data_IF_775770457922
#
_entry.id   IF_775770457922
#
_cell.length_a   1.000
_cell.length_b   1.000
_cell.length_c   1.000
_cell.angle_alpha   90.00
_cell.angle_beta   90.00
_cell.angle_gamma   90.00
#
_symmetry.space_group_name_H-M   'P 1'
#
loop_
_entity.id
_entity.type
_entity.pdbx_description
1 polymer ?
#
# COMPACT_ATOMS: atom_id res chain seq x y z
N UNK A 1 9.90 16.61 -20.97
CA UNK A 1 9.99 15.20 -20.84
C UNK A 1 10.74 14.90 -19.66
N UNK A 2 11.29 14.99 -18.70
CA UNK A 2 12.08 14.14 -17.61
C UNK A 2 10.75 13.55 -16.46
N UNK A 3 9.83 14.54 -16.34
CA UNK A 3 8.65 14.79 -15.99
C UNK A 3 7.67 14.02 -16.34
N UNK A 4 7.46 14.12 -17.67
CA UNK A 4 6.50 13.13 -18.19
C UNK A 4 6.86 11.45 -17.83
N UNK A 5 7.64 11.15 -18.69
CA UNK A 5 8.50 10.06 -18.59
C UNK A 5 8.35 9.41 -16.84
N UNK A 6 8.55 9.81 -15.92
CA UNK A 6 8.75 9.82 -14.62
C UNK A 6 6.82 9.65 -13.93
N UNK A 7 6.02 10.47 -14.98
CA UNK A 7 4.49 10.73 -14.42
C UNK A 7 4.31 9.40 -15.64
N UNK A 8 4.25 8.85 -16.26
CA UNK A 8 3.86 7.68 -17.06
C UNK A 8 4.49 6.39 -16.28
N UNK A 9 5.76 6.58 -16.14
CA UNK A 9 5.99 5.42 -15.08
C UNK A 9 5.03 5.04 -13.87
N UNK A 10 4.86 6.34 -13.15
CA UNK A 10 3.81 6.30 -11.52
C UNK A 10 2.63 5.79 -12.35
N UNK A 11 1.61 6.30 -13.62
CA UNK A 11 0.94 5.41 -13.91
C UNK A 11 0.68 4.13 -14.40
N UNK A 12 1.66 3.89 -14.89
CA UNK A 12 1.43 2.39 -15.46
C UNK A 12 1.60 1.66 -13.81
N UNK A 13 2.57 1.69 -12.88
CA UNK A 13 2.50 0.96 -11.94
C UNK A 13 1.31 0.95 -10.73
N UNK A 14 0.59 2.08 -11.21
CA UNK A 14 -0.60 2.57 -10.70
C UNK A 14 -1.93 1.83 -11.14
N UNK A 15 -1.65 1.75 -12.48
CA UNK A 15 -2.28 1.23 -13.34
C UNK A 15 -2.73 -0.07 -12.59
N UNK A 16 -1.48 -0.81 -12.80
CA UNK A 16 -1.03 -2.38 -12.29
C UNK A 16 -2.33 -2.41 -10.66
N UNK A 17 -1.02 -1.56 -9.84
CA UNK A 17 -1.94 -1.61 -8.75
C UNK A 17 -3.17 -1.41 -7.89
N UNK A 18 -4.16 -0.42 -9.44
CA UNK A 18 -5.32 -0.24 -9.00
C UNK A 18 -6.31 -1.58 -9.54
N UNK A 19 -5.55 -2.34 -10.49
CA UNK A 19 -6.38 -3.65 -10.71
C UNK A 19 -6.11 -4.71 -9.54
N UNK A 20 -4.83 -4.75 -9.21
CA UNK A 20 -4.37 -5.98 -8.48
C UNK A 20 -5.14 -5.45 -6.69
N UNK A 21 -5.01 -4.81 -6.64
CA UNK A 21 -5.18 -4.33 -5.10
C UNK A 21 -6.73 -4.34 -5.04
N UNK A 22 -7.72 -4.57 -6.07
CA UNK A 22 -9.36 -4.59 -5.72
C UNK A 22 -9.48 -6.05 -6.25
N UNK A 23 -8.86 -6.28 -7.26
CA UNK A 23 -10.01 -7.49 -8.15
C UNK A 23 -8.58 -8.83 -7.94
N UNK A 24 -7.49 -9.00 -7.55
CA UNK A 24 -6.79 -10.10 -7.39
C UNK A 24 -6.74 -11.01 -6.60
N UNK A 25 -7.59 -10.58 -5.46
CA UNK A 25 -7.87 -11.65 -4.66
C UNK A 25 -9.68 -12.81 -4.92
N UNK A 26 -10.16 -12.14 -5.93
CA UNK A 26 -10.84 -12.62 -6.65
C UNK A 26 -10.37 -13.51 -7.85
N UNK A 27 -9.70 -13.50 -8.68
CA UNK A 27 -8.99 -14.25 -9.48
C UNK A 27 -8.39 -15.44 -8.36
N UNK A 28 -7.76 -15.08 -7.24
CA UNK A 28 -7.25 -16.35 -6.74
C UNK A 28 -8.36 -16.89 -5.76
N UNK A 29 -9.44 -17.07 -5.62
CA UNK A 29 -11.13 -17.26 -5.21
C UNK A 29 -11.18 -18.23 -6.72
N UNK A 30 -11.39 -17.27 -7.60
CA UNK A 30 -11.73 -18.49 -8.72
C UNK A 30 -10.95 -19.83 -9.29
N UNK A 31 -9.71 -19.29 -8.60
CA UNK A 31 -8.72 -20.46 -9.10
C UNK A 31 -8.70 -21.56 -7.39
N UNK A 32 -9.48 -21.59 -6.43
CA UNK A 32 -9.98 -22.55 -5.67
C UNK A 32 -9.56 -22.28 -4.14
N UNK A 33 -8.37 -21.09 -4.58
CA UNK A 33 -7.85 -20.61 -2.76
C UNK A 33 -9.14 -20.23 -2.08
N UNK A 34 -9.35 -21.02 -0.42
CA UNK A 34 -9.87 -21.03 0.50
C UNK A 34 -9.70 -19.33 0.88
N UNK A 35 -10.47 -18.51 2.22
CA UNK A 35 -10.05 -17.39 2.62
C UNK A 35 -9.28 -17.41 3.18
N UNK A 36 -8.80 -18.57 4.04
CA UNK A 36 -7.26 -18.86 4.59
C UNK A 36 -5.85 -18.77 3.49
N UNK A 37 -6.33 -19.68 2.67
CA UNK A 37 -4.73 -19.64 1.64
C UNK A 37 -4.93 -18.02 1.15
N UNK A 38 -5.96 -17.48 0.66
CA UNK A 38 -5.64 -16.00 0.07
C UNK A 38 -5.10 -15.23 1.37
N UNK A 39 -5.28 -15.28 2.21
CA UNK A 39 -4.84 -14.23 3.70
C UNK A 39 -3.14 -14.63 3.95
N UNK A 40 -2.93 -16.00 3.92
CA UNK A 40 -1.71 -16.27 4.24
C UNK A 40 -1.09 -15.89 2.41
N UNK A 41 -1.46 -16.09 1.34
CA UNK A 41 -0.84 -15.81 -0.11
C UNK A 41 -0.76 -13.97 -0.11
N UNK A 42 -1.04 -13.33 0.86
CA UNK A 42 -1.25 -11.78 1.04
C UNK A 42 -0.14 -11.35 1.43
N UNK A 43 0.02 -12.02 3.03
CA UNK A 43 0.32 -11.57 3.87
C UNK A 43 1.92 -12.37 3.64
N UNK A 44 2.28 -13.56 2.88
CA UNK A 44 3.82 -14.21 2.58
C UNK A 44 4.08 -12.96 1.35
N UNK A 45 3.27 -12.03 0.54
CA UNK A 45 3.77 -11.49 -0.60
C UNK A 45 3.94 -9.91 -0.20
N UNK A 46 3.29 -9.74 1.39
CA UNK A 46 3.60 -8.44 1.78
C UNK A 46 5.04 -8.48 2.72
N UNK A 47 5.46 -9.47 3.56
CA UNK A 47 6.54 -10.11 3.81
C UNK A 47 7.56 -9.82 2.99
N UNK A 48 7.77 -10.05 1.67
CA UNK A 48 8.64 -10.21 0.91
C UNK A 48 8.96 -9.11 0.76
N UNK A 49 8.32 -8.04 0.79
CA UNK A 49 8.25 -6.29 1.12
C UNK A 49 10.03 -6.16 2.08
N UNK A 50 9.89 -6.74 2.85
CA UNK A 50 10.58 -6.50 4.14
C UNK A 50 11.89 -6.96 3.56
N UNK A 51 12.28 -8.09 3.37
CA UNK A 51 13.30 -8.40 2.81
C UNK A 51 13.97 -7.78 1.53
N UNK A 52 13.40 -7.92 0.49
CA UNK A 52 13.45 -7.41 -0.95
C UNK A 52 14.00 -6.00 -0.61
N UNK A 53 13.10 -5.00 -0.26
CA UNK A 53 13.37 -3.42 -0.23
C UNK A 53 14.83 -3.47 0.21
N UNK A 54 14.84 -3.51 1.40
CA UNK A 54 16.30 -3.34 2.14
C UNK A 54 17.68 -3.69 1.37
N UNK A 55 17.53 -4.89 0.95
CA UNK A 55 18.09 -5.58 0.04
C UNK A 55 18.90 -4.78 -1.43
N UNK A 56 17.79 -4.62 -1.86
CA UNK A 56 17.83 -3.49 -3.36
C UNK A 56 18.29 -2.02 -3.20
N UNK A 57 17.37 -2.04 -1.94
CA UNK A 57 17.90 0.03 -1.44
C UNK A 57 19.40 -0.06 -1.42
N UNK A 58 20.12 -0.66 -0.93
CA UNK A 58 21.42 -1.22 -0.30
C UNK A 58 22.48 -1.19 -1.79
N UNK A 59 22.00 -2.25 -2.94
CA UNK A 59 22.37 -2.42 -3.68
C UNK A 59 22.27 -0.77 -4.89
N UNK A 60 21.02 -0.53 -4.93
CA UNK A 60 21.21 0.95 -5.32
C UNK A 60 21.90 1.86 -5.29
N UNK A 61 21.98 1.80 -3.68
CA UNK A 61 22.64 3.12 -2.76
C UNK A 61 24.40 2.80 -3.30
N UNK A 62 25.08 2.05 -3.75
CA UNK A 62 26.43 1.53 -3.82
C UNK A 62 26.70 1.86 -5.17
N UNK A 63 26.12 1.44 -5.89
CA UNK A 63 25.93 1.81 -7.44
C UNK A 63 26.14 2.75 -8.12
N UNK A 64 24.95 3.72 -7.23
CA UNK A 64 24.49 4.93 -7.84
C UNK A 64 23.25 5.06 -8.64
N UNK A 65 22.93 3.93 -9.47
CA UNK A 65 21.90 3.55 -10.55
C UNK A 65 20.90 3.27 -9.80
N UNK A 66 19.51 3.81 -10.63
CA UNK A 66 18.46 3.21 -10.46
C UNK A 66 17.71 2.69 -11.53
N UNK A 67 17.84 3.70 -12.76
CA UNK A 67 17.16 3.07 -14.37
C UNK A 67 17.47 1.27 -14.47
N UNK A 68 18.52 0.72 -14.19
CA UNK A 68 19.10 -0.25 -14.61
C UNK A 68 18.46 -1.58 -13.55
N UNK A 69 18.64 -1.22 -12.39
CA UNK A 69 17.35 -2.04 -10.76
C UNK A 69 16.14 -2.23 -12.00
N UNK A 70 15.48 -0.43 -12.02
CA UNK A 70 14.11 -1.10 -12.21
C UNK A 70 13.65 -1.48 -13.75
N UNK A 71 14.35 -1.81 -14.56
CA UNK A 71 14.41 -2.23 -16.12
C UNK A 71 14.40 -3.77 -15.32
N UNK A 72 15.63 -4.04 -14.74
CA UNK A 72 15.82 -5.55 -14.43
C UNK A 72 14.95 -6.01 -13.61
N UNK A 73 14.01 -5.81 -12.56
CA UNK A 73 13.19 -5.93 -11.63
C UNK A 73 11.66 -5.91 -12.36
N UNK A 74 11.64 -5.00 -13.34
CA UNK A 74 10.71 -5.36 -13.73
C UNK A 74 10.55 -6.22 -14.85
N UNK A 75 11.36 -6.69 -15.37
CA UNK A 75 11.59 -7.88 -16.03
C UNK A 75 11.20 -8.75 -15.20
N UNK A 76 11.86 -9.44 -14.43
CA UNK A 76 11.68 -10.25 -13.42
C UNK A 76 10.60 -10.41 -12.93
N UNK A 77 10.00 -9.37 -12.33
CA UNK A 77 8.29 -9.40 -11.95
C UNK A 77 7.85 -9.79 -12.80
N UNK A 78 7.61 -9.49 -14.18
CA UNK A 78 7.00 -9.84 -15.39
C UNK A 78 7.30 -11.24 -15.50
N UNK A 79 8.54 -11.40 -15.61
CA UNK A 79 8.10 -13.23 -15.73
C UNK A 79 7.34 -13.96 -15.01
N UNK A 80 7.95 -13.31 -13.58
CA UNK A 80 7.59 -14.21 -12.12
C UNK A 80 5.87 -14.29 -12.34
N UNK A 81 4.99 -12.87 -12.46
CA UNK A 81 3.66 -12.76 -12.64
C UNK A 81 2.93 -13.58 -13.85
N UNK A 82 3.80 -14.09 -15.18
CA UNK A 82 3.34 -14.84 -16.33
C UNK A 82 3.05 -16.47 -15.73
N UNK A 83 4.27 -16.62 -14.73
CA UNK A 83 4.05 -18.06 -14.23
C UNK A 83 2.49 -18.71 -13.28
N UNK A 84 2.19 -17.27 -12.64
CA UNK A 84 0.69 -17.33 -12.54
C UNK A 84 0.02 -18.33 -13.24
N UNK A 85 -0.50 -17.83 -14.50
CA UNK A 85 -1.17 -18.72 -15.31
C UNK A 85 -1.24 -20.27 -15.15
N UNK A 86 -0.64 -20.82 -15.27
CA UNK A 86 -0.33 -22.14 -15.32
C UNK A 86 -0.13 -22.45 -13.71
N UNK A 87 0.15 -21.91 -12.87
CA UNK A 87 -0.01 -22.12 -11.27
C UNK A 87 -1.51 -22.60 -10.81
N UNK A 88 -0.81 -23.88 -10.24
CA UNK A 88 -2.84 -24.63 -9.54
C UNK A 88 -2.27 -24.66 -8.25
N UNK A 89 -3.16 -24.31 -6.89
CA UNK A 89 -3.39 -24.92 -5.71
C UNK A 89 -2.65 -23.59 -5.25
N UNK A 90 -2.68 -24.04 -3.75
CA UNK A 90 -2.36 -23.20 -2.26
C UNK A 90 -0.01 -22.95 -2.88
N UNK A 91 0.01 -24.33 -2.94
CA UNK A 91 1.76 -24.09 -2.44
C UNK A 91 2.10 -23.64 -4.06
N UNK A 92 1.70 -23.51 -5.04
CA UNK A 92 2.59 -22.80 -6.74
C UNK A 92 1.75 -21.43 -6.58
N UNK A 93 0.99 -21.13 -6.47
CA UNK A 93 0.32 -19.65 -6.10
C UNK A 93 1.37 -18.91 -5.10
N UNK A 94 1.20 -19.78 -4.21
CA UNK A 94 2.43 -18.91 -2.87
C UNK A 94 3.65 -18.38 -3.30
N UNK A 95 4.31 -20.06 -3.91
CA UNK A 95 5.59 -19.13 -4.74
C UNK A 95 5.59 -18.44 -5.88
N UNK A 96 4.83 -18.58 -6.57
CA UNK A 96 4.61 -17.24 -7.40
C UNK A 96 4.87 -16.29 -7.21
N UNK A 97 3.82 -15.82 -5.98
CA UNK A 97 3.65 -14.34 -5.49
C UNK A 97 4.80 -13.94 -4.64
N UNK A 98 5.34 -15.40 -3.92
CA UNK A 98 6.48 -14.74 -3.12
C UNK A 98 7.77 -14.03 -4.49
N UNK A 99 8.17 -14.79 -5.35
CA UNK A 99 9.34 -14.42 -6.69
C UNK A 99 8.36 -12.88 -7.16
N UNK A 100 6.84 -13.17 -7.44
CA UNK A 100 6.60 -11.75 -7.70
C UNK A 100 6.91 -10.59 -6.84
N UNK A 101 6.73 -10.70 -5.40
CA UNK A 101 5.97 -9.37 -4.59
C UNK A 101 8.14 -9.15 -4.49
N UNK A 102 9.03 -10.44 -4.41
CA UNK A 102 10.57 -9.67 -4.57
C UNK A 102 11.02 -9.17 -5.54
N UNK A 103 10.49 -9.16 -6.73
CA UNK A 103 11.26 -8.09 -7.62
C UNK A 103 10.08 -6.89 -7.72
N UNK A 104 8.77 -6.87 -7.62
CA UNK A 104 7.94 -6.26 -7.88
C UNK A 104 7.81 -5.16 -6.67
N UNK A 105 7.86 -5.52 -5.25
CA UNK A 105 8.30 -3.96 -4.32
C UNK A 105 8.82 -3.38 -4.50
N UNK A 106 10.57 -3.35 -5.06
CA UNK A 106 11.61 -2.77 -5.01
C UNK A 106 10.97 -1.57 -5.80
N UNK A 107 10.63 -1.54 -6.72
CA UNK A 107 9.82 -0.86 -8.28
C UNK A 107 9.80 0.36 -7.62
N UNK A 108 8.31 0.54 -6.62
CA UNK A 108 8.14 1.83 -5.90
C UNK A 108 9.04 2.74 -5.32
N UNK A 109 10.14 1.96 -4.53
CA UNK A 109 11.06 3.12 -3.59
C UNK A 109 12.32 3.67 -4.39
N UNK A 110 12.59 2.93 -5.51
CA UNK A 110 13.75 3.16 -6.72
C UNK A 110 13.04 4.08 -7.05
N UNK A 111 11.56 4.23 -7.64
CA UNK A 111 11.45 5.28 -8.23
C UNK A 111 10.62 6.73 -7.89
N UNK A 112 10.69 6.57 -6.26
CA UNK A 112 10.64 7.76 -5.52
C UNK A 112 12.05 8.39 -5.52
N UNK A 113 13.22 7.72 -4.88
CA UNK A 113 14.30 8.00 -5.14
C UNK A 113 14.64 8.54 -6.34
N UNK A 114 14.69 8.39 -7.47
CA UNK A 114 14.22 8.65 -8.68
C UNK A 114 14.02 10.19 -8.59
N UNK A 115 12.76 10.20 -8.62
CA UNK A 115 11.82 11.44 -8.45
C UNK A 115 12.47 12.31 -7.70
N UNK A 116 12.78 12.22 -6.43
CA UNK A 116 13.53 12.91 -5.28
C UNK A 116 14.78 13.38 -6.40
N UNK A 117 15.49 12.63 -6.45
CA UNK A 117 16.84 13.70 -7.30
C UNK A 117 16.53 14.36 -8.36
N UNK A 118 15.76 14.01 -9.07
CA UNK A 118 15.00 14.66 -10.56
C UNK A 118 14.70 16.53 -9.52
N UNK A 119 13.85 16.14 -8.68
CA UNK A 119 12.52 17.17 -7.71
C UNK A 119 13.88 18.13 -7.42
N UNK A 120 14.87 17.74 -6.98
CA UNK A 120 16.20 18.56 -6.12
C UNK A 120 17.02 18.86 -7.74
N UNK A 121 17.48 18.41 -8.82
CA UNK A 121 18.07 18.72 -9.50
C UNK A 121 17.56 19.55 -10.46
N UNK A 122 16.21 19.33 -11.07
CA UNK A 122 15.69 20.36 -12.17
C UNK A 122 14.37 20.82 -11.65
N UNK A 123 14.49 21.00 -10.26
CA UNK A 123 13.11 22.04 -9.66
C UNK A 123 11.96 21.14 -9.98
N UNK A 124 12.08 19.59 -10.69
CA UNK A 124 10.45 19.22 -10.56
C UNK A 124 9.61 19.36 -9.48
N UNK A 125 8.28 19.47 -9.72
CA UNK A 125 7.06 19.21 -8.17
C UNK A 125 6.74 17.73 -8.64
N UNK A 126 7.54 17.34 -7.30
CA UNK A 126 6.94 15.56 -6.82
C UNK A 126 5.47 15.65 -6.72
N UNK A 127 4.97 16.01 -6.31
CA UNK A 127 3.81 16.42 -5.62
C UNK A 127 2.80 15.73 -7.01
N UNK A 128 2.71 16.79 -8.36
CA UNK A 128 2.36 16.99 -9.64
C UNK A 128 2.81 15.62 -10.21
N UNK A 129 4.03 15.00 -9.97
CA UNK A 129 4.42 13.89 -10.89
C UNK A 129 4.03 12.16 -10.40
N UNK A 130 3.62 12.52 -8.60
CA UNK A 130 3.18 11.00 -7.82
C UNK A 130 1.80 11.39 -8.38
N UNK A 131 1.19 12.56 -8.25
CA UNK A 131 -0.51 12.78 -8.87
C UNK A 131 -0.88 12.05 -9.84
N UNK A 132 0.20 11.68 -11.02
CA UNK A 132 -0.77 10.97 -11.94
C UNK A 132 -0.78 9.42 -11.58
N UNK A 133 -0.23 8.86 -10.91
CA UNK A 133 0.06 7.68 -10.28
C UNK A 133 -1.80 7.28 -9.55
N UNK A 134 -2.20 8.67 -8.77
CA UNK A 134 -3.41 8.08 -8.14
C UNK A 134 -4.46 8.65 -9.25
N UNK A 135 -4.47 9.11 -10.16
CA UNK A 135 -5.75 9.32 -11.49
C UNK A 135 -5.58 7.80 -12.35
N UNK A 136 -4.62 6.86 -12.64
CA UNK A 136 -4.43 5.98 -12.97
C UNK A 136 -4.76 5.14 -11.63
N UNK A 137 -4.65 5.07 -11.05
CA UNK A 137 -5.27 3.95 -9.81
C UNK A 137 -6.55 4.47 -10.13
N UNK A 138 -6.93 5.59 -9.55
CA UNK A 138 -8.73 5.74 -9.72
C UNK A 138 -9.50 5.19 -11.16
N UNK A 139 -8.66 5.56 -12.27
CA UNK A 139 -9.06 5.35 -13.61
C UNK A 139 -9.34 3.95 -13.72
N UNK A 140 -8.29 2.72 -13.36
CA UNK A 140 -8.00 1.47 -13.13
C UNK A 140 -8.80 0.84 -12.06
N UNK A 141 -8.95 1.22 -10.88
CA UNK A 141 -9.87 0.24 -10.51
C UNK A 141 -11.73 0.77 -10.72
N UNK A 142 -11.95 1.81 -11.66
CA UNK A 142 -13.10 1.99 -11.66
C UNK A 142 -13.39 1.21 -12.80
N UNK A 143 -12.83 1.53 -14.12
CA UNK A 143 -12.64 0.81 -15.04
C UNK A 143 -12.05 -0.09 -15.38
N UNK A 144 -11.52 -0.77 -14.80
CA UNK A 144 -11.06 -2.13 -14.42
C UNK A 144 -12.55 -3.24 -13.93
N UNK A 145 -13.61 -2.38 -13.01
CA UNK A 145 -14.25 -3.07 -11.98
C UNK A 145 -15.58 -2.92 -13.16
N UNK A 146 -15.66 -2.11 -14.21
CA UNK A 146 -16.89 -1.68 -15.48
C UNK A 146 -16.51 -3.07 -16.51
N UNK A 147 -15.24 -3.00 -16.90
CA UNK A 147 -14.56 -3.84 -17.96
C UNK A 147 -14.79 -5.21 -17.17
N UNK A 148 -14.53 -5.72 -15.52
CA UNK A 148 -14.73 -7.30 -15.65
C UNK A 148 -16.33 -7.37 -15.40
N UNK A 149 -17.11 -6.58 -15.16
CA UNK A 149 -18.69 -7.11 -15.15
C UNK A 149 -19.51 -7.92 -15.91
N UNK A 150 -19.60 -8.95 -15.48
CA UNK A 150 -20.24 -9.62 -16.66
C UNK A 150 -19.40 -11.14 -16.93
N UNK A 151 -17.81 -10.97 -16.74
CA UNK A 151 -16.59 -11.55 -17.55
C UNK A 151 -15.80 -12.08 -16.73
N UNK A 152 -15.15 -13.38 -17.12
CA UNK A 152 -14.24 -14.24 -16.29
C UNK A 152 -13.56 -13.52 -15.55
N UNK A 153 -13.10 -13.83 -14.52
CA UNK A 153 -12.05 -13.44 -13.67
C UNK A 153 -9.98 -13.68 -14.31
N UNK A 154 -10.63 -14.53 -15.13
CA UNK A 154 -9.25 -14.32 -15.37
C UNK A 154 -8.65 -13.18 -16.10
N UNK A 155 -9.83 -12.26 -16.81
CA UNK A 155 -9.52 -11.02 -17.77
C UNK A 155 -8.44 -10.28 -16.75
N UNK A 156 -8.81 -10.78 -14.80
CA UNK A 156 -7.97 -10.03 -14.42
C UNK A 156 -6.45 -9.97 -14.64
N UNK A 157 -6.32 -11.37 -14.65
CA UNK A 157 -4.76 -11.73 -14.92
C UNK A 157 -4.34 -11.40 -16.20
N UNK A 158 -4.97 -11.02 -17.21
CA UNK A 158 -4.56 -11.03 -18.70
C UNK A 158 -3.93 -9.14 -18.56
N UNK A 159 -5.07 -8.44 -17.79
CA UNK A 159 -4.74 -7.27 -17.66
C UNK A 159 -3.89 -6.86 -16.68
N UNK A 160 -3.54 -7.67 -15.64
CA UNK A 160 -2.43 -7.20 -14.55
C UNK A 160 -1.03 -7.81 -15.68
N UNK A 161 -0.62 -9.05 -16.51
CA UNK A 161 -0.11 -9.22 -17.15
C UNK A 161 0.68 -7.81 -18.38
N UNK A 162 -0.61 -7.46 -19.09
CA UNK A 162 -0.13 -6.54 -19.86
C UNK A 162 0.31 -4.97 -19.35
N UNK A 163 -0.32 -4.53 -17.90
CA UNK A 163 0.07 -3.81 -16.82
C UNK A 163 1.54 -3.79 -16.77
N UNK A 164 2.21 -5.18 -16.60
CA UNK A 164 3.74 -5.53 -16.28
C UNK A 164 4.40 -5.08 -17.28
N UNK A 165 4.02 -5.87 -18.58
CA UNK A 165 4.95 -5.24 -19.52
C UNK A 165 4.83 -3.82 -19.80
N UNK A 166 3.89 -3.49 -19.87
CA UNK A 166 4.01 -1.72 -20.44
C UNK A 166 4.60 -1.22 -18.48
N UNK A 167 5.11 -1.65 -17.96
CA UNK A 167 6.06 -1.57 -16.53
C UNK A 167 7.67 -1.32 -17.23
N UNK A 168 7.58 -2.66 -17.80
CA UNK A 168 9.04 -2.65 -18.41
C UNK A 168 9.10 -1.76 -19.12
N UNK A 169 8.20 -1.50 -20.19
CA UNK A 169 8.54 -0.62 -21.41
C UNK A 169 9.01 0.70 -20.95
N UNK A 170 8.12 1.10 -19.70
CA UNK A 170 8.13 2.32 -19.53
C UNK A 170 9.33 2.89 -18.71
N UNK A 171 10.17 1.72 -18.03
CA UNK A 171 11.12 1.62 -17.04
C UNK A 171 12.54 2.14 -18.17
N UNK A 172 12.25 1.29 -19.71
CA UNK A 172 13.29 1.58 -20.54
C UNK A 172 13.36 2.65 -20.70
N UNK A 173 11.97 3.51 -21.06
CA UNK A 173 12.17 4.82 -21.40
C UNK A 173 12.20 5.83 -20.10
N UNK A 174 12.75 5.80 -18.63
CA UNK A 174 13.16 6.16 -17.67
C UNK A 174 14.35 7.12 -18.02
N UNK A 175 14.57 8.65 -17.37
CA UNK A 175 16.25 9.03 -17.72
C UNK A 175 16.76 8.51 -16.87
N UNK A 176 18.51 7.90 -17.61
CA UNK A 176 19.88 7.82 -16.88
C UNK A 176 19.95 9.17 -15.85
N UNK A 177 19.88 8.52 -14.65
CA UNK A 177 20.45 9.66 -13.04
C UNK A 177 21.71 8.51 -12.87
N UNK A 178 22.74 9.09 -12.53
CA UNK A 178 24.21 8.67 -12.19
C UNK A 178 23.54 9.12 -10.33
N UNK A 179 23.05 8.65 -9.31
CA UNK A 179 23.33 9.50 -8.00
C UNK A 179 24.36 9.06 -7.89
N UNK A 180 25.50 9.86 -6.86
CA UNK A 180 26.65 9.76 -5.63
C UNK A 180 26.20 8.83 -5.07
N UNK A 181 27.08 7.68 -5.09
CA UNK A 181 27.37 6.30 -4.46
C UNK A 181 27.07 6.65 -2.85
N UNK A 182 26.72 6.29 -2.40
CA UNK A 182 26.54 7.05 -0.79
C UNK A 182 27.10 5.50 0.04
N UNK A 183 28.55 6.29 0.63
CA UNK A 183 28.85 5.30 1.85
C UNK A 183 27.96 4.55 2.82
N UNK A 184 26.99 3.44 2.72
CA UNK A 184 26.33 2.62 3.62
C UNK A 184 27.12 2.84 4.53
N UNK A 185 27.57 3.50 5.80
CA UNK A 185 27.64 2.70 7.26
C UNK A 185 26.71 1.80 7.33
N UNK A 186 26.97 0.56 7.60
CA UNK A 186 26.30 -0.76 7.90
C UNK A 186 26.05 -0.69 9.67
N UNK A 187 25.61 0.63 10.29
CA UNK A 187 25.37 1.05 11.48
C UNK A 187 24.10 0.40 11.85
N UNK A 188 23.76 -0.88 12.70
CA UNK A 188 22.45 -0.88 13.44
C UNK A 188 22.58 0.52 14.77
N UNK A 189 23.44 1.16 15.00
CA UNK A 189 23.66 2.08 16.24
C UNK A 189 22.28 3.14 15.62
N UNK A 190 22.09 3.78 14.35
CA UNK A 190 20.86 4.63 14.09
C UNK A 190 19.01 4.11 14.57
N UNK A 191 19.59 2.78 14.28
CA UNK A 191 17.91 1.52 14.52
C UNK A 191 17.87 1.26 15.66
N UNK A 192 18.93 0.89 16.89
CA UNK A 192 18.82 0.82 18.20
C UNK A 192 18.38 2.28 18.76
N UNK A 193 19.12 3.42 18.32
CA UNK A 193 18.35 4.89 19.16
C UNK A 193 17.03 4.82 18.77
N UNK A 194 16.37 4.81 17.75
CA UNK A 194 15.31 4.81 17.37
C UNK A 194 14.47 3.92 18.44
N UNK A 195 14.72 2.77 18.18
CA UNK A 195 14.19 1.46 19.49
C UNK A 195 14.10 1.74 20.59
N UNK A 196 15.01 2.76 21.17
CA UNK A 196 15.03 2.81 22.60
C UNK A 196 14.21 4.08 22.66
N UNK A 197 13.58 4.81 22.08
CA UNK A 197 12.50 6.17 22.19
C UNK A 197 11.08 5.32 22.98
N UNK A 198 10.64 5.17 23.74
CA UNK A 198 9.55 4.78 24.13
C UNK A 198 8.27 5.67 23.37
N UNK A 199 8.02 6.21 23.14
CA UNK A 199 7.15 7.22 22.98
C UNK A 199 7.25 6.53 20.80
N UNK A 200 8.28 6.55 20.82
CA UNK A 200 7.84 6.22 19.17
C UNK A 200 7.65 4.44 19.00
N UNK A 201 7.76 3.97 20.10
CA UNK A 201 7.88 2.25 20.21
C UNK A 201 6.13 2.31 20.02
N UNK A 202 5.13 3.34 20.93
CA UNK A 202 4.07 3.62 21.32
C UNK A 202 3.20 4.31 19.96
N UNK A 203 3.96 4.96 19.21
CA UNK A 203 3.55 5.52 18.09
C UNK A 203 3.50 4.46 17.05
N UNK A 204 4.17 3.63 16.89
CA UNK A 204 4.68 2.33 16.29
C UNK A 204 3.62 1.68 16.28
N UNK A 205 3.27 1.39 18.03
CA UNK A 205 2.15 0.85 18.11
C UNK A 205 0.76 0.61 17.16
N UNK A 206 0.35 2.33 17.86
CA UNK A 206 -1.17 3.13 17.71
C UNK A 206 -1.00 3.03 16.05
N UNK A 207 -0.13 3.87 15.60
CA UNK A 207 -0.21 3.42 13.59
C UNK A 207 -0.41 2.17 13.28
N UNK A 208 -0.01 1.09 13.92
CA UNK A 208 0.29 -0.43 13.41
C UNK A 208 -0.95 -0.62 13.49
N UNK A 209 -1.53 -0.72 14.26
CA UNK A 209 -3.00 -1.16 15.34
C UNK A 209 -3.93 -0.37 13.84
N UNK A 210 -3.86 1.22 13.16
CA UNK A 210 -4.95 1.70 12.77
C UNK A 210 -4.71 1.41 11.47
N UNK A 211 -3.49 1.00 10.87
CA UNK A 211 -3.01 0.54 9.33
C UNK A 211 -3.46 -0.89 8.87
N UNK A 212 -3.27 -1.42 10.16
CA UNK A 212 -3.37 -2.68 10.00
C UNK A 212 -4.71 -3.26 10.07
N UNK A 213 -5.39 -2.18 10.63
CA UNK A 213 -7.43 -2.28 10.64
C UNK A 213 -7.80 -2.69 9.36
N UNK A 214 -6.53 -1.98 8.30
CA UNK A 214 -7.68 -1.86 6.59
C UNK A 214 -6.99 -3.74 6.46
N UNK A 215 -6.48 -4.73 6.83
CA UNK A 215 -6.31 -5.90 6.09
C UNK A 215 -7.66 -6.87 5.68
N UNK A 216 -8.42 -7.03 6.24
CA UNK A 216 -9.81 -7.13 5.45
C UNK A 216 -10.62 -6.69 4.87
N UNK A 217 -9.98 -5.37 4.63
CA UNK A 217 -10.78 -4.73 3.64
C UNK A 217 -10.00 -4.71 2.28
N UNK A 218 -8.38 -4.77 2.37
CA UNK A 218 -7.70 -5.06 1.29
C UNK A 218 -7.49 -6.67 0.21
N UNK A 219 -7.83 -7.69 1.48
CA UNK A 219 -7.79 -9.12 1.23
C UNK A 219 -9.11 -9.35 1.04
N UNK A 220 -10.53 -9.13 1.24
CA UNK A 220 -11.98 -9.44 1.61
C UNK A 220 -12.65 -8.66 0.87
N UNK A 221 -12.33 -6.95 0.85
CA UNK A 221 -13.30 -6.16 0.88
C UNK A 221 -14.09 -6.32 -1.08
N UNK A 222 -13.90 -6.66 -1.90
CA UNK A 222 -14.05 -6.85 -3.00
C UNK A 222 -15.03 -8.26 -3.19
N UNK A 223 -14.38 -9.15 -2.32
CA UNK A 223 -15.26 -10.41 -2.51
C UNK A 223 -16.38 -10.41 -1.42
N UNK A 224 -16.46 -9.99 -0.22
CA UNK A 224 -17.20 -9.68 0.24
C UNK A 224 -18.82 -8.52 -0.07
N UNK A 225 -18.25 -7.92 -0.93
CA UNK A 225 -19.18 -6.85 -2.01
C UNK A 225 -19.58 -7.40 -2.85
N UNK A 226 -19.00 -8.65 -3.31
CA UNK A 226 -19.44 -9.16 -4.75
C UNK A 226 -20.55 -10.17 -4.16
N UNK A 227 -20.42 -11.15 -2.78
CA UNK A 227 -21.21 -11.80 -2.37
C UNK A 227 -22.50 -11.50 -2.07
N UNK A 228 -22.51 -9.79 -1.96
CA UNK A 228 -23.58 -9.03 -0.98
C UNK A 228 -24.37 -8.84 -2.22
N UNK A 229 -23.89 -9.08 -3.61
CA UNK A 229 -24.67 -8.87 -5.08
C UNK A 229 -24.24 -7.61 -5.25
N UNK A 230 -23.13 -6.90 -5.04
CA UNK A 230 -22.58 -5.82 -5.82
C UNK A 230 -22.29 -6.09 -6.99
N UNK A 231 -22.03 -5.12 -7.95
CA UNK A 231 -21.81 -5.68 -9.14
C UNK A 231 -20.05 -5.14 -9.47
N UNK A 232 -19.18 -5.87 -10.32
CA UNK A 232 -17.88 -5.20 -9.96
C UNK A 232 -17.53 -3.82 -10.75
N UNK A 233 -18.49 -3.37 -10.66
CA UNK A 233 -18.68 -1.96 -11.59
C UNK A 233 -18.38 -1.07 -10.29
N UNK A 234 -19.44 -1.30 -8.99
CA UNK A 234 -19.98 -0.43 -8.29
C UNK A 234 -18.81 -0.45 -7.07
N UNK A 235 -18.12 -1.83 -7.34
CA UNK A 235 -16.81 -2.55 -6.22
C UNK A 235 -15.99 -1.55 -6.81
N UNK A 236 -15.45 -1.46 -8.26
CA UNK A 236 -14.39 -0.61 -8.89
C UNK A 236 -14.85 1.14 -8.76
N UNK A 237 -15.89 1.45 -8.22
CA UNK A 237 -16.31 2.69 -8.05
C UNK A 237 -16.26 2.80 -6.66
N UNK A 238 -16.33 1.82 -5.38
CA UNK A 238 -16.04 1.84 -3.58
C UNK A 238 -14.63 2.34 -3.91
N UNK A 239 -13.58 1.67 -4.29
CA UNK A 239 -12.39 1.26 -4.26
C UNK A 239 -11.62 2.93 -4.87
N UNK A 240 -12.49 3.55 -6.12
CA UNK A 240 -11.98 4.79 -6.49
C UNK A 240 -12.47 5.79 -5.84
N UNK A 241 -13.12 5.68 -5.30
CA UNK A 241 -13.93 6.91 -3.79
C UNK A 241 -13.22 6.89 -3.16
N UNK A 242 -11.99 5.83 -2.58
CA UNK A 242 -11.75 5.92 -1.22
C UNK A 242 -10.10 6.75 -1.65
N UNK A 243 -9.90 6.34 -2.71
CA UNK A 243 -8.65 7.00 -3.65
C UNK A 243 -9.04 8.71 -3.45
N UNK A 244 -10.08 8.79 -4.48
CA UNK A 244 -10.47 10.37 -4.38
C UNK A 244 -10.76 11.01 -3.06
N UNK A 245 -10.87 10.26 -2.12
CA UNK A 245 -10.85 11.11 -0.41
C UNK A 245 -9.29 11.16 0.08
N UNK A 246 -8.68 10.56 -0.21
CA UNK A 246 -7.17 10.14 -0.09
C UNK A 246 -6.44 11.98 -0.77
N UNK A 247 -6.62 11.91 -2.22
CA UNK A 247 -6.42 12.81 -2.96
C UNK A 247 -6.77 13.96 -2.57
N UNK A 248 -7.81 14.09 -2.05
CA UNK A 248 -8.64 15.69 -1.34
C UNK A 248 -7.84 15.70 0.08
N UNK A 249 -7.86 15.22 0.40
CA UNK A 249 -7.53 14.99 1.99
C UNK A 249 -5.70 15.31 2.14
N UNK A 250 -4.79 15.38 1.18
CA UNK A 250 -3.42 15.40 0.84
C UNK A 250 -3.65 16.73 0.52
N UNK A 251 -4.46 16.89 -0.89
CA UNK A 251 -4.06 18.57 -1.08
C UNK A 251 -4.23 19.97 -0.14
N UNK A 252 -4.87 19.34 0.89
CA UNK A 252 -5.13 20.47 2.47
C UNK A 252 -4.23 20.03 3.31
N UNK A 253 -3.44 19.04 2.96
CA UNK A 253 -2.59 18.23 4.33
C UNK A 253 -1.65 19.53 5.09
N UNK A 254 -0.63 19.84 4.65
CA UNK A 254 0.04 20.84 5.27
C UNK A 254 -0.81 21.78 6.21
N UNK A 255 -2.15 21.98 5.86
CA UNK A 255 -3.02 22.89 6.48
C UNK A 255 -3.50 22.07 7.66
N UNK A 256 -4.45 21.10 7.65
CA UNK A 256 -4.66 19.83 8.27
C UNK A 256 -3.52 19.72 9.64
N UNK A 257 -2.62 19.59 9.51
CA UNK A 257 -1.53 19.12 10.22
C UNK A 257 -1.46 19.89 10.94
N UNK A 258 -0.67 21.49 10.44
CA UNK A 258 -0.67 22.90 11.20
C UNK A 258 -1.83 22.81 12.34
N UNK A 259 -3.01 22.66 11.83
CA UNK A 259 -4.36 22.92 12.67
C UNK A 259 -4.50 22.21 13.60
N UNK A 260 -4.14 20.97 13.53
CA UNK A 260 -4.59 19.72 14.08
C UNK A 260 -3.65 19.00 15.13
N UNK A 261 -2.24 18.91 14.78
CA UNK A 261 -1.53 18.47 15.23
C UNK A 261 -0.92 17.00 14.71
N UNK A 262 0.10 16.59 14.45
CA UNK A 262 0.20 15.01 14.22
C UNK A 262 -0.59 13.99 14.83
N UNK A 263 -0.42 13.98 16.36
CA UNK A 263 -1.18 12.87 17.48
C UNK A 263 -2.18 13.02 17.02
N UNK A 264 -2.81 13.99 17.05
CA UNK A 264 -4.12 14.37 16.87
C UNK A 264 -5.08 13.95 15.67
N UNK A 265 -3.85 13.65 14.75
CA UNK A 265 -4.58 13.42 12.95
C UNK A 265 -4.68 12.24 13.31
N UNK A 266 -3.94 11.14 13.85
CA UNK A 266 -3.38 9.79 14.35
C UNK A 266 -4.50 9.42 14.81
N UNK A 267 -4.96 10.24 16.24
CA UNK A 267 -5.85 9.93 16.91
C UNK A 267 -7.38 9.62 16.12
N UNK A 268 -7.38 10.64 15.01
CA UNK A 268 -8.64 11.45 14.56
C UNK A 268 -9.02 9.74 13.88
N UNK A 269 -7.43 9.36 13.23
CA UNK A 269 -8.10 8.11 11.64
C UNK A 269 -8.18 7.05 12.32
N UNK A 270 -7.73 6.70 14.22
CA UNK A 270 -8.50 5.93 14.96
C UNK A 270 -9.88 5.64 14.82
N UNK A 271 -10.56 6.97 15.58
CA UNK A 271 -11.92 6.77 15.31
C UNK A 271 -12.71 6.65 14.12
N UNK A 272 -12.22 7.44 13.23
CA UNK A 272 -12.85 7.18 11.69
C UNK A 272 -12.44 6.22 11.32
N UNK A 273 -11.35 4.93 11.67
CA UNK A 273 -11.35 3.23 11.76
C UNK A 273 -12.24 2.42 12.08
N UNK A 274 -12.30 3.31 13.43
CA UNK A 274 -13.79 2.29 14.38
C UNK A 274 -15.07 2.52 13.73
N UNK A 275 -15.29 3.68 13.27
CA UNK A 275 -16.57 4.01 12.65
C UNK A 275 -16.82 3.40 11.40
N UNK A 276 -15.71 3.08 10.53
CA UNK A 276 -15.73 2.96 8.93
C UNK A 276 -16.25 1.79 9.22
N UNK A 277 -15.19 0.00 10.46
CA UNK A 277 -15.33 -0.63 10.17
C UNK A 277 -15.95 -1.42 10.71
N UNK A 278 -16.87 -0.80 11.95
CA UNK A 278 -17.97 -0.85 12.31
C UNK A 278 -19.00 -1.13 11.33
N UNK A 279 -19.32 0.23 10.63
CA UNK A 279 -20.07 0.27 9.53
C UNK A 279 -20.16 -0.93 8.59
N UNK A 280 -18.97 -0.83 8.27
CA UNK A 280 -18.64 -1.93 7.06
C UNK A 280 -19.44 -3.33 7.73
N UNK A 281 -19.01 -3.68 8.84
CA UNK A 281 -19.16 -5.00 9.65
C UNK A 281 -20.74 -5.41 10.00
N UNK A 282 -21.37 -4.29 9.33
CA UNK A 282 -23.18 -4.80 10.29
C UNK A 282 -24.15 -4.12 8.46
N UNK A 283 -23.45 -3.37 7.84
CA UNK A 283 -24.16 -3.04 6.34
C UNK A 283 -23.25 -3.34 5.23
N UNK A 284 -24.38 -3.71 3.90
CA UNK A 284 -23.59 -3.88 2.73
C UNK A 284 -24.35 -2.72 1.69
N UNK A 285 -25.55 -2.03 2.48
CA UNK A 285 -26.29 -1.32 1.80
C UNK A 285 -25.32 -0.16 0.88
N UNK A 286 -25.47 0.19 -0.51
CA UNK A 286 -24.65 0.58 -0.81
C UNK A 286 -24.84 2.42 -1.06
N UNK A 287 -25.44 2.95 -0.05
CA UNK A 287 -25.67 4.63 0.36
C UNK A 287 -24.73 4.65 1.30
N UNK A 288 -24.55 3.91 2.49
CA UNK A 288 -23.63 3.51 3.75
C UNK A 288 -21.93 3.28 3.14
N UNK A 289 -22.20 1.86 2.56
CA UNK A 289 -20.64 1.72 1.51
C UNK A 289 -19.94 2.98 1.17
N UNK A 290 -20.75 3.71 0.70
CA UNK A 290 -20.36 5.01 -0.17
C UNK A 290 -19.70 5.89 0.71
N UNK A 291 -20.77 6.55 1.48
CA UNK A 291 -20.64 7.06 2.94
C UNK A 291 -18.94 6.27 3.80
N UNK A 292 -19.18 5.44 4.07
CA UNK A 292 -17.87 4.99 4.45
C UNK A 292 -16.72 4.72 3.79
N UNK A 293 -16.79 4.62 2.47
CA UNK A 293 -15.42 4.53 1.36
C UNK A 293 -14.95 5.87 1.63
N UNK A 294 -15.51 7.24 1.75
CA UNK A 294 -14.78 8.61 2.08
C UNK A 294 -14.00 8.45 3.41
N UNK A 295 -14.28 7.85 4.32
CA UNK A 295 -13.54 7.74 5.52
C UNK A 295 -11.94 6.94 5.24
N UNK A 296 -11.81 6.35 3.79
CA UNK A 296 -10.60 6.17 4.08
C UNK A 296 -9.80 7.52 3.67
N UNK A 297 -10.43 8.18 2.83
CA UNK A 297 -9.05 9.58 3.56
C UNK A 297 -8.40 9.75 4.76
N UNK A 298 -9.43 9.53 5.66
CA UNK A 298 -9.50 10.14 7.19
C UNK A 298 -8.58 8.60 7.71
N UNK A 299 -8.84 7.27 7.60
CA UNK A 299 -8.39 6.01 8.12
C UNK A 299 -7.10 6.09 7.52
N UNK A 300 -6.88 6.32 6.55
CA UNK A 300 -5.50 5.85 5.80
C UNK A 300 -4.20 7.32 5.52
N UNK A 301 -5.29 8.19 4.90
CA UNK A 301 -4.65 9.11 4.89
C UNK A 301 -4.43 9.81 5.63
N UNK A 302 -5.08 10.36 6.53
CA UNK A 302 -4.63 10.85 7.69
C UNK A 302 -3.70 10.44 8.86
N UNK A 303 -4.00 8.93 8.93
CA UNK A 303 -3.09 8.14 9.90
C UNK A 303 -1.32 8.59 9.38
N UNK A 304 -1.28 7.82 7.79
CA UNK A 304 0.06 8.55 6.67
C UNK A 304 0.81 9.72 7.13
N UNK A 305 -0.22 10.40 6.69
CA UNK A 305 -0.12 12.32 6.77
C UNK A 305 0.41 12.35 8.29
N UNK A 306 -0.47 12.06 9.19
CA UNK A 306 0.08 12.54 10.65
C UNK A 306 1.75 11.68 10.90
N UNK A 307 1.69 10.01 10.55
CA UNK A 307 3.19 9.57 10.85
C UNK A 307 3.91 10.24 10.25
N UNK A 308 4.12 10.58 9.48
CA UNK A 308 5.27 11.42 8.31
C UNK A 308 5.85 12.33 9.20
N UNK A 309 4.48 13.65 9.79
CA UNK A 309 4.97 14.81 10.33
C UNK A 309 4.95 14.32 12.40
N UNK A 310 4.71 13.40 12.19
CA UNK A 310 4.85 12.85 13.75
C UNK A 310 6.37 12.60 13.90
N UNK A 311 7.20 11.77 13.05
CA UNK A 311 8.30 11.38 13.06
C UNK A 311 8.97 12.56 12.88
N UNK A 312 8.87 13.27 11.86
CA UNK A 312 9.80 14.91 11.70
C UNK A 312 9.67 15.52 12.82
N UNK A 313 9.11 15.87 13.71
CA UNK A 313 8.59 16.47 14.89
C UNK A 313 9.36 16.32 15.97
N UNK A 314 9.74 14.38 15.88
CA UNK A 314 10.50 13.95 17.31
C UNK A 314 11.55 13.37 16.81
N UNK A 315 11.95 13.18 15.70
CA UNK A 315 13.33 12.39 15.33
C UNK A 315 14.59 13.73 15.15
N UNK A 316 15.59 13.59 15.45
CA UNK A 316 16.68 14.46 15.09
C UNK A 316 16.57 14.28 13.39
N UNK A 317 17.04 14.69 12.62
CA UNK A 317 17.04 15.11 11.39
C UNK A 317 18.56 13.85 11.03
N UNK A 318 19.28 13.69 12.16
CA UNK A 318 20.25 12.65 11.86
C UNK A 318 19.60 10.90 11.66
N UNK A 319 18.35 10.82 12.00
CA UNK A 319 18.00 9.25 12.91
C UNK A 319 16.47 9.63 12.20
N UNK A 320 15.73 10.89 11.40
CA UNK A 320 14.41 10.72 10.78
C UNK A 320 14.38 9.54 10.06
N UNK A 321 15.21 9.32 8.69
CA UNK A 321 15.15 8.64 7.83
C UNK A 321 15.38 7.25 7.95
N UNK A 322 15.99 6.98 9.16
CA UNK A 322 16.25 5.64 9.97
C UNK A 322 14.76 5.42 10.66
N UNK A 323 13.94 5.91 11.43
CA UNK A 323 12.67 6.20 11.82
C UNK A 323 11.43 5.95 11.02
N UNK A 324 11.56 6.63 9.89
CA UNK A 324 10.45 6.56 8.59
C UNK A 324 11.03 4.61 8.08
N UNK A 325 12.12 4.36 8.31
CA UNK A 325 12.50 3.13 7.43
C UNK A 325 11.94 1.95 8.30
N UNK A 326 11.87 2.15 9.46
CA UNK A 326 11.26 1.48 10.92
C UNK A 326 10.34 1.19 10.69
N UNK A 327 9.34 2.57 11.07
CA UNK A 327 8.25 2.48 10.90
C UNK A 327 7.51 1.96 9.44
N UNK A 328 8.15 1.90 8.20
CA UNK A 328 7.47 0.96 7.09
C UNK A 328 7.69 -0.30 7.59
N UNK A 329 8.83 -0.95 7.91
CA UNK A 329 8.89 -2.31 7.92
C UNK A 329 7.89 -2.45 8.96
N UNK A 330 8.26 -1.81 10.06
CA UNK A 330 7.10 -2.36 11.12
C UNK A 330 5.93 -2.22 10.71
N UNK A 331 4.99 -1.16 10.56
CA UNK A 331 3.53 -1.19 10.13
C UNK A 331 2.97 -1.74 8.89
N UNK A 332 3.79 -1.16 7.72
CA UNK A 332 3.20 -1.63 6.62
C UNK A 332 3.92 -3.10 6.15
N UNK A 333 5.03 -3.43 7.04
CA UNK A 333 5.60 -4.86 6.57
C UNK A 333 4.86 -5.82 7.36
N UNK A 334 5.48 -5.76 8.56
CA UNK A 334 5.19 -7.22 9.16
C UNK A 334 4.13 -6.68 9.92
N UNK A 335 3.57 -5.97 10.18
CA UNK A 335 2.16 -5.61 10.97
C UNK A 335 1.15 -6.20 10.11
N UNK A 336 1.08 -5.45 9.10
CA UNK A 336 -0.30 -6.15 7.59
C UNK A 336 0.24 -7.47 7.58
N UNK A 337 1.63 -8.14 7.47
CA UNK A 337 1.63 -9.59 7.04
C UNK A 337 0.81 -10.73 8.22
N UNK A 338 1.62 -9.80 9.66
CA UNK A 338 0.96 -10.68 10.57
C UNK A 338 -0.67 -10.77 10.61
N UNK A 339 -1.25 -9.34 10.39
CA UNK A 339 -2.87 -9.34 10.17
C UNK A 339 -3.41 -10.06 9.37
N UNK A 340 -2.44 -9.74 7.83
CA UNK A 340 -3.10 -10.65 6.80
C UNK A 340 -3.30 -12.45 7.25
N UNK A 341 -1.91 -13.11 7.47
CA UNK A 341 -2.22 -14.44 8.47
C UNK A 341 -3.45 -15.11 9.12
N UNK A 342 -3.78 -13.89 9.51
CA UNK A 342 -4.56 -13.91 10.81
C UNK A 342 -6.29 -13.92 10.03
N UNK A 343 -6.11 -12.92 9.04
CA UNK A 343 -7.36 -12.14 8.56
C UNK A 343 -8.44 -13.47 7.61
N UNK A 344 -7.27 -14.62 6.97
CA UNK A 344 -8.22 -15.04 6.35
C UNK A 344 -9.19 -16.27 6.92
N UNK A 345 -8.31 -16.82 7.89
CA UNK A 345 -9.50 -17.51 9.34
C UNK A 345 -10.61 -16.54 9.70
N UNK A 346 -10.38 -15.42 10.04
CA UNK A 346 -11.08 -14.39 10.60
C UNK A 346 -12.49 -14.45 9.91
N UNK A 347 -12.16 -14.14 8.17
CA UNK A 347 -13.07 -13.81 7.15
C UNK A 347 -13.75 -15.48 7.01
N UNK A 348 -12.82 -16.19 6.83
CA UNK A 348 -13.81 -17.67 6.57
C UNK A 348 -14.82 -17.98 7.41
N UNK A 349 -14.74 -17.71 9.04
CA UNK A 349 -15.61 -18.12 9.96
C UNK A 349 -16.67 -16.86 10.48
N UNK A 350 -16.60 -15.50 10.00
CA UNK A 350 -17.19 -14.72 10.40
C UNK A 350 -18.00 -13.92 9.16
N UNK A 351 -16.98 -14.08 7.92
CA UNK A 351 -17.73 -13.72 6.66
C UNK A 351 -17.21 -11.37 7.11
N UNK A 352 -18.22 -10.74 6.77
CA UNK A 352 -18.32 -9.37 7.32
C UNK A 352 -17.99 -8.83 8.48
N UNK A 353 -18.55 -10.02 9.33
CA UNK A 353 -18.77 -9.64 11.02
C UNK A 353 -17.06 -9.93 11.14
N UNK A 354 -16.50 -10.40 10.08
CA UNK A 354 -14.69 -9.73 10.36
C UNK A 354 -13.60 -8.71 10.69
N UNK A 355 -15.14 -7.65 9.97
CA UNK A 355 -14.38 -6.28 10.17
C UNK A 355 -14.89 -5.23 11.57
N UNK A 356 -15.38 -6.20 12.26
CA UNK A 356 -15.63 -5.68 13.93
C UNK A 356 -14.23 -5.63 14.83
N UNK A 357 -13.64 -6.79 14.50
CA UNK A 357 -12.90 -6.70 15.26
C UNK A 357 -11.45 -5.69 14.78
N UNK A 358 -11.53 -5.91 13.22
CA UNK A 358 -10.81 -3.82 12.89
C UNK A 358 -10.96 -2.74 13.43
N UNK A 359 -12.79 -2.66 13.31
CA UNK A 359 -13.00 -1.80 14.63
C UNK A 359 -12.18 -1.56 15.32
N UNK A 360 -12.57 -2.07 16.51
CA UNK A 360 -11.63 -2.55 18.40
C UNK A 360 -10.58 -2.29 17.58
N UNK A 361 -9.61 -2.54 17.04
CA UNK A 361 -8.35 -2.49 16.50
C UNK A 361 -7.89 -0.96 16.16
N UNK A 362 -8.79 -0.61 15.33
CA UNK A 362 -8.12 1.13 15.06
C UNK A 362 -8.52 2.02 16.17
N UNK A 363 -9.66 1.52 16.90
CA UNK A 363 -10.00 2.20 18.25
C UNK A 363 -9.44 2.09 19.39
N UNK A 364 -8.31 0.91 19.64
CA UNK A 364 -7.27 0.99 20.47
C UNK A 364 -6.19 2.04 19.54
N UNK A 365 -5.70 1.73 18.44
CA UNK A 365 -5.10 2.82 18.03
C UNK A 365 -4.89 4.08 18.42
N UNK A 366 -6.38 4.83 17.84
CA UNK A 366 -6.74 5.65 18.05
C UNK A 366 -6.67 6.24 19.84
N UNK A 367 -6.69 5.96 20.75
CA UNK A 367 -6.47 6.11 22.22
C UNK A 367 -4.98 5.90 22.46
N UNK A 368 -4.72 5.08 22.12
CA UNK A 368 -2.92 5.33 22.26
C UNK A 368 -2.51 6.15 21.64
N UNK A 369 -3.14 6.98 20.45
CA UNK A 369 -2.37 7.86 19.57
C UNK A 369 -2.28 9.22 20.57
N UNK A 370 -3.64 9.25 21.24
CA UNK A 370 -4.73 10.32 21.63
C UNK A 370 -3.88 11.04 22.73
N UNK A 371 -2.89 9.79 23.72
CA UNK A 371 -2.32 9.66 24.70
C UNK A 371 -0.83 10.09 24.59
N UNK A 372 -0.59 10.03 23.13
CA UNK A 372 1.11 10.20 22.04
C UNK A 372 0.95 11.87 22.44
N UNK A 373 -0.04 12.38 22.45
CA UNK A 373 0.28 14.16 22.52
C UNK A 373 0.60 14.84 23.67
N UNK A 374 0.71 14.41 24.95
CA UNK A 374 0.55 14.36 26.39
C UNK A 374 2.50 14.25 26.34
N UNK A 375 3.17 13.89 25.42
CA UNK A 375 4.49 13.17 25.58
C UNK A 375 5.49 13.61 24.46
#
# INVERSE_FOLDING_TARGET
>A
MIATRLAAYYGVIFFVIGIMLPFWPLWMQSRGLSSEDIGVVMGMGMLMKVVANPVIAGYADRTGTRRGPLIVFSVFATMAFSTFWPANGFWSILAVTMAFFLFWSPLMPLTETLTMHYGTARKLDYGRVRLWGSLTFIAAAWGGGWLLTGRSEDLIYWIILCGTVAVVISAVLLPHARLTPSESHNSFAPILQVLKDRTFLWFIVATGLIQASHIIYYAFGTIHWEEAGHSKAVIGWLWAEGVIAEVLLFMWGDKIVKRVGAARLIALAGLAGLIRWWGTGVTDELPALLFLQILHGATFGAAHLGAIHFIAQRMEASVSATAQSVYAAAVSGIGFSLASLVSGHMYATQGGAAYLPMAVMAGIGGVIAFQLRRR
#
